data_IF_090144271058
#
_entry.id   IF_090144271058
#
_cell.length_a   1.000
_cell.length_b   1.000
_cell.length_c   1.000
_cell.angle_alpha   90.00
_cell.angle_beta   90.00
_cell.angle_gamma   90.00
#
_symmetry.space_group_name_H-M   'P 1'
#
loop_
_entity.id
_entity.type
_entity.pdbx_description
1 polymer ?
#
# COMPACT_ATOMS: atom_id res chain seq x y z
N UNK A 1 -5.09 10.22 -2.64
CA UNK A 1 -3.69 10.13 -2.26
C UNK A 1 -2.84 11.12 -1.67
N UNK A 2 -3.60 12.58 -1.69
CA UNK A 2 -3.27 14.13 -0.51
C UNK A 2 -3.70 13.96 0.71
N UNK A 3 -4.35 12.97 1.23
CA UNK A 3 -4.70 12.51 2.21
C UNK A 3 -3.87 11.59 3.09
N UNK A 4 -3.32 10.34 1.79
CA UNK A 4 -2.69 9.17 2.26
C UNK A 4 -1.31 10.20 2.09
N UNK A 5 -0.18 10.43 1.67
CA UNK A 5 0.66 11.99 1.98
C UNK A 5 0.64 11.90 3.04
N UNK A 6 -0.47 13.02 3.36
CA UNK A 6 -0.51 13.90 4.79
C UNK A 6 -0.48 13.03 5.98
N UNK A 7 -0.74 11.52 6.20
CA UNK A 7 -0.47 10.76 7.02
C UNK A 7 0.79 9.39 6.67
N UNK A 8 1.02 9.61 5.77
CA UNK A 8 2.73 9.25 5.43
C UNK A 8 3.62 10.42 6.18
N UNK A 9 3.72 11.77 5.59
CA UNK A 9 4.22 12.44 6.81
C UNK A 9 4.27 12.59 8.21
N UNK A 10 2.83 12.31 8.51
CA UNK A 10 3.13 11.63 10.25
C UNK A 10 3.71 10.60 10.77
N UNK A 11 3.94 9.67 9.71
CA UNK A 11 4.14 8.65 10.21
C UNK A 11 5.77 8.77 10.42
N UNK A 12 6.22 9.20 9.34
CA UNK A 12 7.58 9.67 8.76
C UNK A 12 8.51 10.06 9.40
N UNK A 13 7.51 11.05 10.71
CA UNK A 13 8.10 11.95 11.78
C UNK A 13 8.35 10.86 12.84
N UNK A 14 6.96 9.77 13.09
CA UNK A 14 7.48 9.06 14.52
C UNK A 14 8.01 8.43 14.14
N UNK A 15 8.73 7.88 13.27
CA UNK A 15 9.83 6.80 12.60
C UNK A 15 11.02 7.31 12.66
N UNK A 16 11.32 8.76 12.71
CA UNK A 16 12.22 9.64 12.38
C UNK A 16 13.57 9.26 13.67
N UNK A 17 13.31 8.60 14.65
CA UNK A 17 14.42 8.49 15.56
C UNK A 17 14.90 6.58 15.82
N UNK A 18 14.50 6.22 14.18
CA UNK A 18 14.67 4.61 13.89
C UNK A 18 15.53 4.39 13.33
N UNK A 19 16.51 3.35 13.43
CA UNK A 19 18.21 3.29 13.05
C UNK A 19 17.83 3.91 11.26
N UNK A 20 16.68 2.61 10.81
CA UNK A 20 16.43 2.61 9.20
C UNK A 20 15.36 3.86 9.09
N UNK A 21 14.97 4.80 9.29
CA UNK A 21 14.26 5.86 9.16
C UNK A 21 14.12 6.14 7.77
N UNK A 22 15.26 6.31 7.55
CA UNK A 22 15.14 6.73 5.69
C UNK A 22 14.39 5.95 4.63
N UNK A 23 15.39 4.38 5.25
CA UNK A 23 14.45 3.03 4.31
C UNK A 23 13.41 2.72 4.55
N UNK A 24 13.04 3.62 5.85
CA UNK A 24 11.56 3.16 6.16
C UNK A 24 9.86 4.01 5.87
N UNK A 25 10.85 5.23 5.26
CA UNK A 25 9.46 6.49 5.22
C UNK A 25 8.72 5.88 3.96
N UNK A 26 7.46 6.23 3.64
CA UNK A 26 6.75 6.61 2.63
C UNK A 26 6.35 7.80 1.78
N UNK A 27 6.67 7.96 0.96
CA UNK A 27 5.76 9.37 0.41
C UNK A 27 5.16 8.26 -1.03
N UNK A 28 3.72 9.41 -1.10
CA UNK A 28 3.18 9.13 -2.22
C UNK A 28 3.21 9.84 -3.82
N UNK A 29 3.20 9.51 -4.67
CA UNK A 29 3.19 10.09 -5.70
C UNK A 29 2.21 11.30 -5.79
N UNK A 30 2.60 12.34 -6.59
CA UNK A 30 1.18 13.40 -6.83
C UNK A 30 1.21 13.51 -8.31
N UNK A 31 -0.32 12.71 -7.71
CA UNK A 31 -1.46 12.79 -8.71
C UNK A 31 -1.69 14.48 -9.55
N UNK A 32 -1.45 14.33 -11.05
CA UNK A 32 -1.91 15.84 -11.91
C UNK A 32 -3.07 15.18 -12.46
N UNK A 33 -4.12 16.10 -12.54
CA UNK A 33 -5.20 16.12 -13.61
C UNK A 33 -5.19 17.33 -14.69
N UNK A 34 -4.93 16.74 -15.56
CA UNK A 34 -5.24 17.20 -16.96
C UNK A 34 -6.55 17.15 -17.62
N UNK A 35 -7.08 18.93 -17.77
CA UNK A 35 -8.09 19.24 -18.89
C UNK A 35 -7.32 19.24 -20.13
N UNK A 36 -7.67 18.04 -20.69
CA UNK A 36 -7.46 17.82 -22.54
C UNK A 36 -8.53 18.63 -23.65
N UNK A 37 -8.43 19.76 -24.10
CA UNK A 37 -9.61 19.76 -25.17
C UNK A 37 -9.47 19.21 -26.52
N UNK A 38 -9.83 18.35 -26.47
CA UNK A 38 -10.08 17.67 -27.81
C UNK A 38 -11.35 17.20 -28.12
N UNK A 39 -11.51 17.74 -29.43
CA UNK A 39 -12.63 17.93 -30.35
C UNK A 39 -13.32 16.87 -30.88
N UNK A 40 -12.70 15.76 -30.65
CA UNK A 40 -13.61 14.59 -31.13
C UNK A 40 -14.19 13.64 -29.81
N UNK A 41 -13.77 14.20 -28.70
CA UNK A 41 -14.31 13.75 -27.35
C UNK A 41 -15.47 14.12 -26.89
N UNK A 42 -16.16 13.43 -26.21
CA UNK A 42 -18.00 13.85 -26.03
C UNK A 42 -17.56 14.64 -25.45
N UNK A 43 -18.08 15.97 -25.08
CA UNK A 43 -18.26 16.98 -24.57
C UNK A 43 -17.01 17.98 -24.97
N UNK A 44 -16.04 17.86 -26.10
CA UNK A 44 -14.60 18.27 -26.24
C UNK A 44 -13.85 18.78 -25.46
N UNK A 45 -13.87 18.10 -24.26
CA UNK A 45 -13.08 18.00 -23.13
C UNK A 45 -12.85 16.69 -22.64
N UNK A 46 -11.32 16.31 -22.44
CA UNK A 46 -11.26 15.03 -21.66
C UNK A 46 -10.39 15.37 -20.72
N UNK A 47 -10.58 14.17 -19.41
CA UNK A 47 -9.86 14.73 -18.37
C UNK A 47 -8.45 13.38 -18.51
N UNK A 48 -7.56 13.57 -17.44
CA UNK A 48 -6.16 11.99 -17.70
C UNK A 48 -5.83 12.87 -16.40
N UNK A 49 -5.82 11.55 -15.34
CA UNK A 49 -5.11 11.50 -14.53
C UNK A 49 -3.62 11.17 -15.03
N UNK A 50 -2.59 11.74 -14.39
CA UNK A 50 -1.22 11.21 -14.72
C UNK A 50 -0.09 11.40 -13.33
N UNK A 51 0.57 10.69 -13.31
CA UNK A 51 1.97 10.63 -12.46
C UNK A 51 3.21 10.24 -12.72
N UNK A 52 3.83 10.45 -11.92
CA UNK A 52 5.58 10.22 -12.27
C UNK A 52 5.74 8.78 -12.93
N UNK A 53 6.03 8.45 -13.75
CA UNK A 53 6.87 6.30 -14.04
C UNK A 53 7.54 5.65 -12.94
N UNK A 54 7.11 5.19 -12.06
CA UNK A 54 7.90 4.33 -10.96
C UNK A 54 9.19 3.41 -11.62
N UNK A 55 10.34 3.49 -11.35
CA UNK A 55 11.53 2.85 -12.01
C UNK A 55 12.00 1.86 -10.58
N UNK A 56 11.83 0.92 -10.46
CA UNK A 56 11.62 -0.57 -9.90
C UNK A 56 10.92 -1.46 -9.94
N UNK A 57 11.39 -2.45 -9.20
CA UNK A 57 10.16 -3.67 -8.66
C UNK A 57 8.89 -3.51 -7.93
N UNK A 58 8.09 -3.20 -8.49
CA UNK A 58 6.82 -3.13 -8.69
C UNK A 58 6.28 -4.11 -7.62
N UNK A 59 5.74 -3.45 -6.11
CA UNK A 59 5.33 -4.35 -5.61
C UNK A 59 3.78 -3.92 -4.50
N UNK A 60 3.15 -4.78 -4.35
CA UNK A 60 1.85 -4.69 -3.70
C UNK A 60 1.62 -5.43 -2.66
N UNK A 61 1.74 -4.98 -1.49
CA UNK A 61 2.36 -4.88 -0.04
C UNK A 61 1.28 -5.68 1.24
N UNK A 62 0.13 -4.92 0.50
CA UNK A 62 -1.45 -5.16 0.77
C UNK A 62 -2.46 -5.02 -0.21
N UNK A 63 -4.03 -4.95 -0.13
CA UNK A 63 -5.14 -4.63 -1.16
C UNK A 63 -5.97 -3.81 0.04
N UNK A 64 -7.05 -3.91 -0.55
CA UNK A 64 -8.34 -3.12 -0.33
C UNK A 64 -9.19 -4.04 0.51
N UNK A 65 -9.10 -5.43 0.71
CA UNK A 65 -9.80 -6.52 0.90
C UNK A 65 -9.42 -7.13 2.30
N UNK A 66 -7.94 -6.90 2.64
CA UNK A 66 -6.97 -7.67 3.91
C UNK A 66 -6.15 -8.45 3.50
N UNK A 67 -5.81 -8.76 2.48
CA UNK A 67 -4.80 -9.36 1.75
C UNK A 67 -3.42 -9.02 2.17
N UNK A 68 -2.44 -9.28 2.53
CA UNK A 68 -0.82 -9.35 2.95
C UNK A 68 0.23 -10.29 2.70
N UNK A 69 0.76 -9.35 1.72
CA UNK A 69 1.67 -10.64 1.20
C UNK A 69 2.26 -10.93 2.28
N UNK A 70 2.90 -12.25 1.66
CA UNK A 70 4.14 -12.91 2.54
C UNK A 70 5.55 -13.18 2.15
N UNK A 71 4.95 -13.10 0.89
CA UNK A 71 7.04 -13.88 0.30
C UNK A 71 7.40 -12.76 -0.31
N UNK A 72 8.86 -12.49 -0.34
CA UNK A 72 9.03 -11.12 -1.40
C UNK A 72 9.42 -11.38 -3.23
N UNK A 73 9.97 -10.18 -3.98
CA UNK A 73 9.05 -10.54 -5.13
C UNK A 73 10.45 -11.25 -6.26
N UNK A 74 9.99 -12.19 -6.70
CA UNK A 74 11.17 -12.87 -7.97
C UNK A 74 12.00 -11.61 -8.19
N UNK A 75 13.37 -12.28 -8.35
CA UNK A 75 14.17 -11.13 -8.91
C UNK A 75 14.01 -10.41 -10.15
N UNK A 76 14.29 -8.95 -10.64
CA UNK A 76 13.98 -8.59 -11.76
C UNK A 76 14.18 -9.56 -13.02
N UNK A 77 13.62 -10.38 -13.74
CA UNK A 77 13.85 -10.85 -14.77
C UNK A 77 14.56 -10.09 -16.02
N UNK A 78 15.59 -10.54 -16.78
CA UNK A 78 16.39 -9.53 -18.13
C UNK A 78 15.18 -9.05 -18.83
N UNK A 79 14.10 -9.76 -19.41
CA UNK A 79 13.13 -9.46 -20.10
C UNK A 79 12.08 -8.70 -19.60
N UNK A 80 11.42 -8.03 -20.10
CA UNK A 80 10.42 -7.55 -19.37
C UNK A 80 8.71 -8.83 -20.06
N UNK A 81 7.74 -9.28 -19.94
CA UNK A 81 6.66 -10.07 -20.35
C UNK A 81 6.45 -9.17 -21.83
N UNK A 82 6.04 -9.97 -22.31
CA UNK A 82 5.96 -9.31 -23.60
C UNK A 82 4.15 -8.84 -23.62
N UNK A 83 4.42 -7.73 -23.60
CA UNK A 83 2.90 -7.02 -23.95
C UNK A 83 1.91 -7.39 -24.89
N UNK A 84 1.47 -8.41 -24.64
CA UNK A 84 0.41 -9.02 -25.54
C UNK A 84 -0.66 -7.88 -26.16
N UNK A 85 -0.26 -7.61 -27.47
CA UNK A 85 -1.49 -6.62 -28.17
C UNK A 85 -2.98 -7.09 -28.05
N UNK A 86 -3.46 -6.33 -27.40
CA UNK A 86 -4.64 -6.00 -26.80
C UNK A 86 -4.81 -4.65 -26.44
N UNK A 87 -6.05 -4.07 -26.91
CA UNK A 87 -7.31 -2.79 -26.92
C UNK A 87 -6.42 -2.11 -25.82
N UNK A 88 -6.48 -0.70 -26.95
CA UNK A 88 -6.51 0.42 -25.74
C UNK A 88 -8.25 0.65 -25.12
N UNK A 89 -7.97 0.32 -23.66
CA UNK A 89 -8.83 0.56 -22.74
C UNK A 89 -7.81 1.35 -21.44
N UNK A 90 -8.20 2.45 -21.18
CA UNK A 90 -7.22 3.02 -19.68
C UNK A 90 -7.63 2.10 -18.66
N UNK A 91 -6.54 1.72 -18.08
CA UNK A 91 -6.51 0.82 -16.49
C UNK A 91 -7.73 1.58 -15.54
N UNK A 92 -9.16 1.17 -15.84
CA UNK A 92 -9.50 0.72 -14.68
C UNK A 92 -9.81 -0.87 -14.75
N UNK A 93 -8.61 -1.09 -13.78
CA UNK A 93 -8.82 -2.10 -12.94
C UNK A 93 -10.42 -2.35 -12.84
N UNK A 94 -11.15 -3.10 -13.38
CA UNK A 94 -12.17 -3.49 -12.36
C UNK A 94 -11.61 -4.14 -11.26
N UNK A 95 -11.84 -4.04 -10.36
CA UNK A 95 -11.33 -4.98 -8.65
C UNK A 95 -12.27 -5.68 -8.24
N UNK A 96 -13.03 -6.41 -9.26
CA UNK A 96 -14.07 -7.50 -8.82
C UNK A 96 -13.25 -8.67 -9.73
N UNK A 97 -13.08 -9.54 -8.95
CA UNK A 97 -12.55 -10.96 -9.12
C UNK A 97 -10.74 -10.66 -8.84
N UNK A 98 -10.16 -10.64 -8.39
CA UNK A 98 -9.22 -10.78 -7.67
C UNK A 98 -9.20 -12.50 -6.49
N UNK A 99 -9.25 -13.53 -7.38
CA UNK A 99 -9.46 -15.05 -7.03
C UNK A 99 -8.95 -15.15 -5.89
N UNK A 100 -8.96 -16.16 -4.96
CA UNK A 100 -7.97 -16.69 -3.97
C UNK A 100 -7.18 -17.15 -4.17
N UNK A 101 -5.83 -16.54 -4.41
CA UNK A 101 -4.45 -17.92 -4.73
C UNK A 101 -4.39 -18.13 -3.47
N UNK A 102 -4.46 -19.16 -2.83
CA UNK A 102 -4.25 -19.68 -1.63
C UNK A 102 -2.62 -20.15 -1.66
N UNK A 103 -1.68 -19.49 -1.17
CA UNK A 103 -0.07 -19.17 -1.09
C UNK A 103 -0.03 -20.55 0.42
N UNK A 104 0.14 -21.46 -0.01
CA UNK A 104 0.67 -22.56 1.29
C UNK A 104 2.03 -22.02 2.06
N UNK A 105 2.04 -21.97 2.95
CA UNK A 105 3.40 -21.45 3.74
C UNK A 105 4.28 -22.75 3.86
N UNK A 106 5.66 -22.16 3.09
CA UNK A 106 6.70 -23.51 3.46
C UNK A 106 8.00 -22.47 4.22
N UNK A 107 7.93 -23.72 5.34
CA UNK A 107 8.56 -23.44 6.58
C UNK A 107 10.21 -23.36 6.15
N UNK A 108 11.45 -22.77 6.27
CA UNK A 108 12.75 -22.63 5.65
C UNK A 108 13.56 -22.27 6.53
N UNK A 109 14.16 -22.88 7.39
CA UNK A 109 14.92 -22.75 8.65
C UNK A 109 16.61 -22.66 8.11
N UNK A 110 17.02 -21.78 8.12
CA UNK A 110 18.95 -21.77 8.26
C UNK A 110 19.04 -20.76 9.15
N UNK A 111 20.10 -21.67 9.91
CA UNK A 111 20.45 -20.67 10.99
C UNK A 111 22.29 -19.94 10.93
N UNK A 112 22.64 -18.67 11.54
CA UNK A 112 23.72 -18.45 12.38
C UNK A 112 24.46 -17.61 11.64
N UNK A 113 24.00 -16.87 11.07
CA UNK A 113 25.08 -15.86 10.59
C UNK A 113 24.58 -14.65 9.41
N UNK A 114 23.18 -14.48 9.28
CA UNK A 114 22.30 -13.83 8.06
C UNK A 114 21.64 -12.91 9.27
N UNK A 115 21.39 -12.93 10.13
CA UNK A 115 20.25 -12.90 11.69
C UNK A 115 19.83 -11.27 10.94
N UNK A 116 21.20 -10.24 11.19
CA UNK A 116 21.08 -9.26 11.22
C UNK A 116 20.22 -8.49 9.79
N UNK A 117 20.83 -9.18 8.59
CA UNK A 117 20.37 -8.48 7.21
C UNK A 117 19.08 -9.31 7.01
N UNK A 118 18.73 -10.15 7.51
CA UNK A 118 17.51 -10.69 7.25
C UNK A 118 15.96 -10.00 8.39
N UNK A 119 16.63 -9.86 9.20
CA UNK A 119 15.35 -8.96 10.20
C UNK A 119 14.93 -7.65 9.37
N UNK A 120 16.49 -6.78 9.01
CA UNK A 120 16.14 -5.63 7.91
C UNK A 120 15.25 -5.60 6.78
N UNK A 121 15.77 -7.02 5.93
CA UNK A 121 14.65 -7.36 4.65
C UNK A 121 13.43 -7.47 5.39
N UNK A 122 12.98 -8.40 6.43
CA UNK A 122 11.71 -8.77 7.28
C UNK A 122 10.81 -7.63 7.41
N UNK A 123 11.98 -6.31 7.94
CA UNK A 123 11.12 -5.12 8.30
C UNK A 123 10.63 -4.24 7.11
N UNK A 124 11.24 -4.04 5.72
CA UNK A 124 11.03 -3.75 4.36
C UNK A 124 9.53 -4.21 4.01
N UNK A 125 9.34 -5.66 4.16
CA UNK A 125 8.23 -6.10 3.53
C UNK A 125 7.04 -6.14 4.96
N UNK A 126 7.58 -5.63 5.46
CA UNK A 126 6.37 -5.48 6.76
C UNK A 126 5.79 -4.21 6.98
N UNK A 127 6.98 -3.26 6.86
CA UNK A 127 6.60 -1.63 7.14
C UNK A 127 5.16 -0.90 6.63
N UNK A 128 4.75 -1.47 5.45
CA UNK A 128 3.81 -1.04 5.19
C UNK A 128 2.53 -1.29 5.68
N UNK A 129 2.27 -2.52 6.65
CA UNK A 129 1.57 -3.14 7.11
C UNK A 129 1.83 -2.40 8.92
N UNK A 130 2.71 -1.91 8.99
CA UNK A 130 2.60 -0.93 10.51
C UNK A 130 2.60 0.80 9.87
N UNK A 131 2.58 0.96 8.71
CA UNK A 131 1.73 2.12 7.85
C UNK A 131 0.57 2.17 8.08
N UNK A 132 -0.19 0.87 7.23
CA UNK A 132 -1.44 0.82 7.24
C UNK A 132 -2.45 0.80 8.93
N UNK A 133 -2.05 0.04 9.43
CA UNK A 133 -2.13 0.00 11.18
C UNK A 133 -2.03 1.70 11.77
N UNK A 134 -0.82 2.26 11.80
CA UNK A 134 -0.51 3.76 11.99
C UNK A 134 -1.51 4.51 11.80
N UNK A 135 -2.37 4.42 10.43
CA UNK A 135 -3.25 5.57 9.65
C UNK A 135 -3.96 5.48 10.82
N UNK A 136 -4.74 4.18 10.94
CA UNK A 136 -5.87 4.22 11.95
C UNK A 136 -5.88 4.79 13.13
N UNK A 137 -4.44 4.21 14.04
CA UNK A 137 -3.89 5.31 15.39
C UNK A 137 -3.89 6.28 15.21
N UNK A 138 -3.58 6.70 14.18
CA UNK A 138 -3.07 8.37 14.55
C UNK A 138 -4.76 9.00 13.65
N UNK A 139 -5.54 8.69 12.95
CA UNK A 139 -7.12 9.50 12.85
C UNK A 139 -8.12 8.78 13.74
N UNK A 140 -7.44 7.87 14.94
CA UNK A 140 -8.28 7.66 16.67
C UNK A 140 -9.46 7.00 15.69
N UNK A 141 -9.15 5.84 15.25
CA UNK A 141 -9.74 4.91 14.16
C UNK A 141 -10.80 5.30 13.10
N UNK A 142 -10.56 6.45 12.32
CA UNK A 142 -11.35 7.13 11.61
C UNK A 142 -11.25 6.26 10.33
N UNK A 143 -10.14 6.25 10.17
CA UNK A 143 -9.54 6.11 8.73
C UNK A 143 -8.92 5.55 8.67
N UNK A 144 -8.21 3.80 7.62
CA UNK A 144 -7.28 3.54 7.14
C UNK A 144 -7.07 3.08 5.97
N UNK A 145 -5.34 3.90 5.53
CA UNK A 145 -4.64 3.72 4.63
C UNK A 145 -4.31 2.21 4.14
N UNK A 146 -4.58 1.66 2.78
CA UNK A 146 -4.53 -0.02 2.65
C UNK A 146 -4.29 0.07 0.61
N UNK A 147 -4.44 -0.90 0.12
CA UNK A 147 -3.54 -1.24 -1.24
C UNK A 147 -2.79 -0.58 -1.65
N UNK A 148 -1.54 -0.56 -0.09
CA UNK A 148 0.39 -0.03 -0.22
C UNK A 148 0.62 -0.99 -1.87
N UNK A 149 0.79 0.30 -2.59
CA UNK A 149 2.24 -0.83 -4.00
C UNK A 149 2.58 0.18 -3.84
N UNK A 150 3.65 0.22 -4.87
CA UNK A 150 4.88 1.26 -5.65
C UNK A 150 6.08 0.00 -5.42
N UNK A 151 6.76 1.40 -5.50
CA UNK A 151 8.40 0.41 -5.37
C UNK A 151 9.25 1.13 -3.89
N UNK A 152 10.54 0.47 -3.67
CA UNK A 152 11.23 0.39 -2.57
C UNK A 152 12.70 0.35 -2.73
N UNK A 153 13.50 1.39 -2.19
CA UNK A 153 14.61 1.45 -2.48
C UNK A 153 15.50 1.48 -0.85
N UNK A 154 16.62 1.38 -0.89
CA UNK A 154 17.07 1.73 0.43
C UNK A 154 17.49 3.33 0.68
N UNK A 155 17.98 4.31 -0.65
CA UNK A 155 17.99 4.95 -0.50
C UNK A 155 16.53 6.59 -0.20
N UNK A 156 15.59 5.88 -0.84
CA UNK A 156 14.23 7.01 -0.86
C UNK A 156 13.34 6.35 0.29
N UNK A 157 13.68 5.00 0.29
CA UNK A 157 11.91 4.18 1.07
C UNK A 157 11.38 3.88 0.05
N UNK A 158 10.20 4.20 0.99
CA UNK A 158 8.92 3.82 0.01
C UNK A 158 7.99 4.71 -0.51
N UNK A 159 8.53 4.78 -2.42
CA UNK A 159 7.64 5.12 -3.39
C UNK A 159 6.00 4.49 -4.10
N UNK A 160 5.42 5.10 -3.08
CA UNK A 160 3.94 4.03 -3.22
C UNK A 160 2.73 4.90 -4.40
N UNK A 161 1.85 4.34 -4.76
CA UNK A 161 0.87 5.09 -5.71
C UNK A 161 -0.16 4.37 -5.51
N UNK A 162 -1.61 5.31 -5.73
CA UNK A 162 -3.15 3.95 -6.34
C UNK A 162 -3.86 3.47 -4.47
N UNK A 163 -3.60 4.59 -3.25
CA UNK A 163 -3.89 4.01 -1.94
C UNK A 163 -5.27 4.46 -1.86
N UNK A 164 -5.52 3.08 -1.14
CA UNK A 164 -6.84 3.17 -0.75
C UNK A 164 -7.43 3.40 0.19
N UNK A 165 -8.62 4.55 0.88
CA UNK A 165 -8.87 4.76 2.51
C UNK A 165 -9.90 4.64 2.28
N UNK A 166 -10.25 3.39 3.54
CA UNK A 166 -11.64 3.42 4.17
C UNK A 166 -11.41 4.25 5.34
N UNK A 167 -12.80 4.73 5.25
CA UNK A 167 -13.32 5.92 6.28
C UNK A 167 -14.69 5.34 6.84
N UNK A 168 -14.45 5.62 8.55
CA UNK A 168 -16.10 5.13 9.33
C UNK A 168 -16.69 6.85 9.21
N UNK A 169 -17.48 5.98 8.52
CA UNK A 169 -18.52 7.36 8.67
C UNK A 169 -19.59 7.32 10.14
N UNK A 170 -19.48 8.35 10.33
CA UNK A 170 -20.21 8.85 11.23
C UNK A 170 -21.65 9.06 11.39
N UNK A 171 -22.15 9.52 9.93
CA UNK A 171 -23.00 9.80 9.32
C UNK A 171 -24.54 8.94 8.97
N UNK A 172 -23.47 7.47 8.59
CA UNK A 172 -24.00 6.30 7.84
C UNK A 172 -23.89 6.22 6.06
N UNK A 173 -23.60 7.67 5.40
CA UNK A 173 -22.65 7.97 4.81
C UNK A 173 -21.56 7.18 4.19
N UNK A 174 -21.84 5.55 3.18
CA UNK A 174 -20.55 4.29 2.65
C UNK A 174 -19.80 5.41 1.66
N UNK A 175 -19.07 4.98 1.56
CA UNK A 175 -18.08 5.19 0.00
C UNK A 175 -18.02 6.61 0.29
N UNK A 176 -17.23 7.29 0.82
CA UNK A 176 -17.14 8.50 0.62
C UNK A 176 -15.66 9.15 0.31
N UNK A 177 -14.86 7.86 -0.49
CA UNK A 177 -13.74 8.06 -1.19
C UNK A 177 -14.09 7.02 -2.27
N UNK A 178 -15.30 6.97 -2.48
CA UNK A 178 -15.43 6.14 -4.15
C UNK A 178 -15.87 4.47 -3.40
N UNK A 179 -15.66 3.61 -4.99
CA UNK A 179 -16.65 2.37 -4.39
C UNK A 179 -15.03 1.48 -3.86
N UNK A 180 -14.28 1.54 -4.07
CA UNK A 180 -13.00 1.09 -3.38
C UNK A 180 -13.17 1.04 -1.50
N UNK A 181 -13.79 2.16 -1.20
CA UNK A 181 -13.89 2.27 0.12
C UNK A 181 -14.95 1.39 0.82
N UNK A 182 -14.34 0.48 1.25
CA UNK A 182 -15.03 -0.79 1.84
C UNK A 182 -15.12 0.01 3.41
N UNK A 183 -15.16 0.97 4.08
CA UNK A 183 -15.51 1.36 5.62
C UNK A 183 -15.36 0.47 6.15
N UNK A 184 -15.71 0.52 7.68
CA UNK A 184 -15.89 -0.40 8.76
C UNK A 184 -15.63 -1.51 8.42
N UNK A 185 -15.82 -2.40 7.33
CA UNK A 185 -15.70 -3.82 7.16
C UNK A 185 -14.39 -3.91 6.21
N UNK A 186 -13.67 -2.71 5.84
CA UNK A 186 -12.46 -2.98 4.98
C UNK A 186 -11.06 -2.60 5.85
N UNK A 187 -12.03 -1.83 7.04
CA UNK A 187 -11.09 -2.00 8.58
C UNK A 187 -10.38 -3.21 9.38
N UNK A 188 -11.92 -3.47 9.30
CA UNK A 188 -11.98 -5.13 10.09
C UNK A 188 -11.44 -6.30 9.08
N UNK A 189 -11.26 -6.36 7.62
CA UNK A 189 -10.76 -7.24 6.90
C UNK A 189 -9.38 -7.24 7.47
N UNK A 190 -8.63 -5.61 7.50
CA UNK A 190 -7.39 -5.66 7.52
C UNK A 190 -6.79 -5.96 8.75
N UNK A 191 -7.63 -5.66 9.62
CA UNK A 191 -7.05 -6.44 11.20
C UNK A 191 -7.10 -7.89 11.41
N UNK A 192 -7.79 -8.37 10.52
CA UNK A 192 -7.92 -10.05 10.57
C UNK A 192 -6.69 -10.66 10.41
N UNK A 193 -6.22 -9.84 9.37
CA UNK A 193 -4.44 -10.60 8.82
C UNK A 193 -3.93 -9.87 8.89
N UNK A 194 -3.99 -8.48 9.66
CA UNK A 194 -2.56 -7.71 10.06
C UNK A 194 -1.97 -8.61 11.67
N UNK A 195 -1.06 -8.85 11.76
CA UNK A 195 0.10 -9.16 12.88
C UNK A 195 0.83 -8.05 13.12
N UNK A 196 0.72 -7.60 14.46
CA UNK A 196 1.75 -6.22 14.69
C UNK A 196 3.19 -6.70 14.78
N UNK A 197 4.12 -6.26 13.94
CA UNK A 197 5.41 -6.33 13.64
C UNK A 197 6.09 -5.68 15.07
N UNK A 198 7.60 -5.36 14.22
CA UNK A 198 8.73 -4.17 14.62
C UNK A 198 8.33 -3.23 14.92
N UNK A 199 7.69 -2.92 13.89
CA UNK A 199 7.85 -1.22 13.38
C UNK A 199 6.07 -0.98 14.14
N UNK A 200 5.26 -1.72 13.98
CA UNK A 200 4.37 -1.61 15.16
C UNK A 200 4.34 -1.25 16.51
N UNK A 201 5.34 -1.74 16.93
CA UNK A 201 5.64 -2.19 18.59
C UNK A 201 6.59 -0.87 19.05
N UNK A 202 7.61 -0.06 17.67
CA UNK A 202 8.52 0.88 17.94
C UNK A 202 7.65 2.34 17.86
N UNK A 203 6.40 2.37 16.97
CA UNK A 203 5.84 3.18 16.79
C UNK A 203 4.44 3.15 18.19
N UNK A 204 4.55 2.08 19.35
CA UNK A 204 3.79 2.24 20.31
C UNK A 204 2.17 2.26 19.79
N UNK A 205 1.89 1.40 18.86
CA UNK A 205 0.57 1.35 18.54
C UNK A 205 -0.41 0.57 19.27
N UNK A 206 -1.57 -0.20 19.31
CA UNK A 206 -2.38 -0.44 20.31
C UNK A 206 -2.72 -2.01 19.55
N UNK A 207 -2.86 -3.19 19.98
CA UNK A 207 -3.15 -4.16 19.43
C UNK A 207 -4.71 -3.83 19.08
N UNK A 208 -4.90 -4.65 17.68
CA UNK A 208 -6.84 -4.44 17.57
C UNK A 208 -6.71 -6.10 17.18
N UNK A 209 -6.87 -7.44 17.37
CA UNK A 209 -7.54 -8.33 17.34
C UNK A 209 -6.80 -9.56 17.77
N UNK A 210 -7.08 -10.48 17.43
CA UNK A 210 -6.42 -11.95 17.91
C UNK A 210 -5.36 -12.47 16.78
N UNK A 211 -4.14 -11.91 17.95
CA UNK A 211 -2.72 -12.21 16.88
C UNK A 211 -2.02 -11.16 17.51
N UNK A 212 -2.30 -10.39 17.69
CA UNK A 212 -1.67 -9.55 19.06
C UNK A 212 -1.79 -9.01 20.04
#
# INVERSE_FOLDING_TARGET
QGEAERLALMFNRRIAGHPLARALSIHFLPCVVYEIKERNYPGGIAWMLAEPELEGVFTKWNNNAGHVRRTPPPPPTRHPPALGRGSLGLGMINEDDEDDEDDEDEDYNDQGRADTARSEEDLYETSPQAFSHFTYDATHGKELVCDLQGVWNATDGFTMTDPVIHHVSRTGRRHTNGATDKGADGILNFFKTHRCNQLCQFLGLQAKGEGC
#
